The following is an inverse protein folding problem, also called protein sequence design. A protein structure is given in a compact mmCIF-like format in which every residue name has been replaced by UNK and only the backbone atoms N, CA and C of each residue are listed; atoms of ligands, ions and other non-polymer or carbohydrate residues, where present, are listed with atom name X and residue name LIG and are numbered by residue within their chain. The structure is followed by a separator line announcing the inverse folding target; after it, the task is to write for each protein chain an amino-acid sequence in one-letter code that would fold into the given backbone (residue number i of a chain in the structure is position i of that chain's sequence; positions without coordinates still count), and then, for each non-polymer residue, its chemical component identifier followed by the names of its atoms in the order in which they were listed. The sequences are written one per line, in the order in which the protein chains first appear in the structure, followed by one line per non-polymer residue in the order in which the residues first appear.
data_IF_920717001158
#
_entry.id   IF_920717001158
#
_cell.length_a   1.000
_cell.length_b   1.000
_cell.length_c   1.000
_cell.angle_alpha   90.00
_cell.angle_beta   90.00
_cell.angle_gamma   90.00
#
_symmetry.space_group_name_H-M   'P 1'
#
loop_
_entity.id
_entity.type
_entity.pdbx_description
1 polymer ?
#
# COMPACT_ATOMS: atom_id res chain seq x y z
N UNK A 1 -4.38 16.96 20.15
CA UNK A 1 -4.29 16.93 21.38
C UNK A 1 -4.72 15.11 22.24
N UNK A 2 -4.33 14.81 23.12
CA UNK A 2 -3.84 12.98 23.11
C UNK A 2 -5.33 12.74 23.65
N UNK A 3 -5.82 13.03 24.51
CA UNK A 3 -7.16 12.51 25.13
C UNK A 3 -8.68 13.44 24.58
N UNK A 4 -8.53 13.38 23.43
CA UNK A 4 -9.74 14.56 22.98
C UNK A 4 -11.14 14.09 23.37
N UNK A 5 -11.77 13.19 23.47
CA UNK A 5 -13.09 12.82 23.96
C UNK A 5 -12.55 12.73 25.49
N UNK A 6 -12.05 12.76 26.27
CA UNK A 6 -12.16 13.08 27.53
C UNK A 6 -12.14 13.81 27.71
N UNK A 7 -11.32 15.10 27.14
CA UNK A 7 -11.16 16.42 27.09
C UNK A 7 -12.57 16.97 26.85
N UNK A 8 -13.64 16.72 25.83
CA UNK A 8 -14.94 17.08 25.44
C UNK A 8 -15.94 16.66 26.88
N UNK A 9 -16.08 15.70 26.79
CA UNK A 9 -16.96 14.81 28.45
C UNK A 9 -16.49 15.37 29.30
N UNK A 10 -15.51 15.64 29.84
CA UNK A 10 -14.92 16.19 30.93
C UNK A 10 -15.39 17.63 30.91
N UNK A 11 -15.88 18.73 30.09
CA UNK A 11 -15.81 20.17 30.32
C UNK A 11 -17.03 21.18 31.36
N UNK A 12 -17.73 20.26 31.58
CA UNK A 12 -18.73 20.42 32.23
C UNK A 12 -18.28 20.12 33.94
N UNK A 13 -17.95 18.77 34.13
CA UNK A 13 -17.45 18.66 35.20
C UNK A 13 -15.86 19.35 35.77
N UNK A 14 -15.47 19.36 34.97
CA UNK A 14 -14.09 20.59 35.11
C UNK A 14 -14.52 22.10 35.42
N UNK A 15 -15.83 23.00 34.73
CA UNK A 15 -15.87 23.92 34.67
C UNK A 15 -16.74 24.20 36.55
N UNK A 16 -17.47 22.75 36.78
CA UNK A 16 -18.19 23.00 38.01
C UNK A 16 -16.96 22.63 38.75
N UNK A 17 -15.97 22.10 38.99
CA UNK A 17 -14.65 21.73 39.86
C UNK A 17 -13.75 23.33 40.11
N UNK A 18 -14.20 24.11 39.00
CA UNK A 18 -12.81 24.90 38.97
C UNK A 18 -11.25 24.05 38.65
N UNK A 19 -11.17 23.02 37.88
CA UNK A 19 -10.26 22.44 37.84
C UNK A 19 -9.54 22.40 36.28
N UNK A 20 -8.51 22.35 35.93
CA UNK A 20 -8.16 21.85 34.67
C UNK A 20 -8.59 20.99 34.61
N UNK A 21 -7.52 20.23 33.02
CA UNK A 21 -7.80 19.17 32.23
C UNK A 21 -6.82 18.12 32.65
N UNK A 22 -5.72 18.73 32.76
CA UNK A 22 -4.53 17.58 33.69
C UNK A 22 -5.06 17.12 35.02
N UNK A 23 -5.33 18.18 35.99
CA UNK A 23 -5.60 17.85 36.77
C UNK A 23 -7.28 16.98 37.22
N UNK A 24 -8.27 17.18 36.01
CA UNK A 24 -9.44 15.99 35.66
C UNK A 24 -8.45 14.41 35.25
N UNK A 25 -7.44 14.63 34.25
CA UNK A 25 -6.59 13.66 34.16
C UNK A 25 -5.96 12.62 35.13
N UNK A 26 -5.43 13.89 36.16
CA UNK A 26 -4.50 12.88 37.62
C UNK A 26 -5.46 12.80 38.72
N UNK A 27 -6.75 13.30 38.76
CA UNK A 27 -7.29 12.94 40.09
C UNK A 27 -9.13 12.31 39.87
N UNK A 28 -9.26 12.31 38.36
CA UNK A 28 -10.45 12.12 38.23
C UNK A 28 -10.53 10.78 37.38
N UNK A 29 -9.61 10.40 36.50
CA UNK A 29 -9.73 9.45 35.47
C UNK A 29 -8.99 8.24 36.27
N UNK A 30 -9.70 6.86 35.75
CA UNK A 30 -9.35 5.94 36.83
C UNK A 30 -7.88 5.39 35.92
N UNK A 31 -7.05 4.12 36.51
CA UNK A 31 -5.97 3.98 35.31
C UNK A 31 -6.49 2.92 34.06
N UNK A 32 -7.67 2.32 34.47
CA UNK A 32 -8.28 1.87 33.36
C UNK A 32 -8.74 2.16 32.48
N UNK A 33 -9.33 3.30 32.53
CA UNK A 33 -10.23 4.62 31.40
C UNK A 33 -8.95 5.65 30.88
N UNK A 34 -8.02 5.78 31.53
CA UNK A 34 -6.68 6.33 31.11
C UNK A 34 -6.01 5.28 30.48
N UNK A 35 -5.33 4.02 30.23
CA UNK A 35 -5.46 2.81 29.45
C UNK A 35 -6.52 2.62 28.25
N UNK A 36 -7.65 2.62 28.05
CA UNK A 36 -8.87 2.85 27.43
C UNK A 36 -8.45 3.97 26.56
N UNK A 37 -8.29 5.33 26.80
CA UNK A 37 -8.34 6.37 26.23
C UNK A 37 -6.84 6.37 25.53
N UNK A 38 -5.58 6.18 26.22
CA UNK A 38 -4.65 5.40 24.89
C UNK A 38 -4.84 4.58 24.62
N UNK A 39 -5.10 3.46 24.53
CA UNK A 39 -5.80 2.46 23.51
C UNK A 39 -6.25 3.63 22.32
N UNK A 40 -7.19 3.60 22.29
CA UNK A 40 -8.21 4.41 21.72
C UNK A 40 -6.97 5.37 21.13
N UNK A 41 -6.27 5.82 21.86
CA UNK A 41 -5.21 7.52 20.82
C UNK A 41 -4.40 7.09 19.62
N UNK A 42 -3.79 5.51 20.55
CA UNK A 42 -3.18 4.99 19.50
C UNK A 42 -3.86 3.88 18.18
N UNK A 43 -4.97 3.64 18.31
CA UNK A 43 -5.98 3.84 17.25
C UNK A 43 -6.03 4.58 16.00
N UNK A 44 -6.16 6.14 16.64
CA UNK A 44 -6.42 7.13 16.07
C UNK A 44 -5.67 8.13 15.33
N UNK A 45 -4.19 7.72 15.88
CA UNK A 45 -3.03 8.32 15.50
C UNK A 45 -2.70 8.01 14.67
N UNK A 46 -2.84 6.78 13.87
CA UNK A 46 -2.43 6.15 12.62
C UNK A 46 -3.38 5.24 11.48
N UNK A 47 -3.03 5.94 10.58
CA UNK A 47 -3.77 5.23 9.33
C UNK A 47 -3.57 3.94 8.98
N UNK A 48 -4.53 2.94 9.76
CA UNK A 48 -4.22 1.58 9.34
C UNK A 48 -3.73 0.79 7.99
N UNK A 49 -2.59 0.06 7.81
CA UNK A 49 -1.73 0.02 6.78
C UNK A 49 -2.74 -0.92 6.04
N UNK A 50 -3.01 -0.92 4.47
CA UNK A 50 -4.03 -1.58 3.79
C UNK A 50 -3.22 -3.26 3.83
N UNK A 51 -4.15 -4.43 4.47
CA UNK A 51 -3.66 -6.00 4.45
C UNK A 51 -4.02 -6.45 3.45
N UNK A 52 -4.70 -5.66 2.18
CA UNK A 52 -4.74 -6.78 0.87
C UNK A 52 -3.24 -5.72 0.06
N UNK A 53 -3.25 -4.42 0.46
CA UNK A 53 -1.38 -4.28 -0.38
C UNK A 53 -0.97 -4.78 0.59
N UNK A 54 -0.47 -5.42 1.33
CA UNK A 54 0.57 -5.88 2.02
C UNK A 54 0.31 -7.21 1.55
N UNK A 55 -0.39 -8.42 1.41
CA UNK A 55 -0.40 -9.32 0.73
C UNK A 55 -0.15 -9.35 -0.62
N UNK A 56 -0.47 -8.21 -1.88
CA UNK A 56 -0.53 -8.14 -2.65
C UNK A 56 1.28 -7.84 -3.41
N UNK A 57 1.85 -6.95 -2.21
CA UNK A 57 3.29 -6.74 -2.27
C UNK A 57 3.99 -7.97 -2.21
N UNK A 58 3.66 -8.33 -1.04
CA UNK A 58 4.44 -9.52 -0.32
C UNK A 58 4.72 -10.88 -1.63
N UNK A 59 3.82 -11.23 -2.05
CA UNK A 59 3.19 -12.16 -3.22
C UNK A 59 4.07 -12.10 -3.83
N UNK A 60 4.07 -10.56 -4.63
CA UNK A 60 4.45 -9.79 -5.57
C UNK A 60 6.33 -9.62 -6.07
N UNK A 61 6.80 -9.16 -5.24
CA UNK A 61 7.78 -8.82 -4.67
C UNK A 61 8.61 -9.90 -3.99
N UNK A 62 8.44 -10.85 -3.18
CA UNK A 62 8.86 -11.64 -2.11
C UNK A 62 8.66 -12.93 -2.66
N UNK A 63 9.90 -14.02 -2.79
CA UNK A 63 9.43 -15.25 -2.72
C UNK A 63 8.91 -15.94 -2.21
N UNK A 64 8.14 -17.18 -1.67
CA UNK A 64 7.55 -18.03 -1.02
C UNK A 64 8.38 -17.63 -0.33
N UNK A 65 7.67 -17.84 1.47
CA UNK A 65 9.06 -18.36 2.44
C UNK A 65 10.38 -17.44 2.73
N UNK A 66 10.36 -15.82 1.67
CA UNK A 66 11.19 -15.20 1.68
C UNK A 66 11.64 -14.54 3.43
N UNK A 67 12.62 -13.96 3.06
CA UNK A 67 12.44 -13.21 4.44
C UNK A 67 12.89 -11.57 4.22
N UNK A 68 11.45 -10.57 4.85
CA UNK A 68 11.30 -9.23 4.62
C UNK A 68 11.42 -8.48 5.65
N UNK A 69 12.38 -7.50 5.57
CA UNK A 69 12.96 -6.28 6.59
C UNK A 69 12.27 -5.04 6.51
N UNK A 70 11.72 -4.86 7.41
CA UNK A 70 10.88 -3.66 7.75
C UNK A 70 11.41 -2.34 8.89
N UNK A 71 12.03 -0.85 8.42
CA UNK A 71 12.60 -1.05 8.92
C UNK A 71 11.51 0.47 10.27
N UNK A 72 10.54 0.83 9.55
CA UNK A 72 9.16 1.44 10.39
C UNK A 72 8.19 0.20 10.49
N UNK A 73 8.36 -0.52 11.55
CA UNK A 73 7.18 -1.60 11.83
C UNK A 73 6.45 -1.12 12.13
N UNK A 74 5.90 0.21 12.84
CA UNK A 74 4.05 0.85 12.50
C UNK A 74 3.13 -0.38 13.21
N UNK A 75 2.32 -0.43 13.15
CA UNK A 75 0.84 -1.88 13.66
C UNK A 75 1.38 -3.25 12.90
N UNK A 76 0.90 -3.74 13.72
CA UNK A 76 0.88 -5.27 13.43
C UNK A 76 -0.06 -5.63 12.48
N UNK A 77 -0.68 -5.05 11.41
CA UNK A 77 -1.23 -5.34 9.90
C UNK A 77 0.24 -6.37 8.95
N UNK A 78 1.17 -5.68 9.06
CA UNK A 78 1.98 -5.88 7.94
C UNK A 78 2.86 -7.28 8.86
N UNK A 79 3.03 -7.41 9.94
CA UNK A 79 3.81 -8.79 10.47
C UNK A 79 2.74 -9.81 10.51
N UNK A 80 1.37 -9.71 10.99
CA UNK A 80 0.19 -10.46 10.96
C UNK A 80 -0.39 -11.03 9.59
N UNK A 81 0.19 -10.21 8.77
CA UNK A 81 -0.31 -10.68 6.82
C UNK A 81 0.77 -11.56 6.56
N UNK A 82 2.30 -11.20 6.91
CA UNK A 82 3.69 -11.83 6.68
C UNK A 82 3.47 -13.65 7.22
N UNK A 83 2.87 -13.37 8.87
CA UNK A 83 2.94 -14.77 9.29
C UNK A 83 2.37 -15.34 8.63
N UNK A 84 0.58 -14.64 8.26
CA UNK A 84 -0.23 -15.78 7.85
C UNK A 84 0.25 -16.34 6.29
N UNK A 85 0.94 -16.03 5.55
CA UNK A 85 1.42 -16.37 4.22
C UNK A 85 2.61 -16.70 4.50
N UNK A 86 3.28 -17.14 5.81
CA UNK A 86 4.44 -17.91 6.49
C UNK A 86 5.55 -17.55 5.94
N UNK A 87 5.81 -16.01 5.75
CA UNK A 87 7.28 -15.28 5.35
C UNK A 87 8.27 -15.07 6.77
N UNK A 88 9.36 -14.99 6.91
CA UNK A 88 10.08 -14.68 8.16
C UNK A 88 10.17 -13.10 8.02
N UNK A 89 9.26 -12.39 8.83
CA UNK A 89 9.30 -11.10 9.05
C UNK A 89 10.13 -10.19 10.13
N UNK A 90 10.74 -8.94 9.86
CA UNK A 90 11.35 -8.62 10.82
C UNK A 90 11.49 -7.09 10.94
N UNK A 91 11.02 -6.11 12.05
CA UNK A 91 10.74 -5.27 11.93
C UNK A 91 11.37 -4.67 13.29
N UNK A 92 11.67 -2.62 13.07
CA UNK A 92 12.06 -2.19 13.91
C UNK A 92 10.84 -0.89 14.19
N UNK A 93 10.59 -0.64 15.81
CA UNK A 93 9.37 -0.16 16.36
C UNK A 93 10.32 0.57 17.24
N UNK A 94 9.96 1.76 17.07
CA UNK A 94 10.71 2.92 18.18
C UNK A 94 9.92 2.99 19.70
N UNK A 95 8.26 3.17 19.10
CA UNK A 95 7.37 3.05 20.53
C UNK A 95 7.36 1.53 20.92
N UNK A 96 8.03 1.07 22.76
CA UNK A 96 8.23 -0.22 23.20
C UNK A 96 6.73 -0.97 23.31
N UNK A 97 5.49 0.13 23.80
CA UNK A 97 3.95 -0.29 23.61
C UNK A 97 3.99 -0.71 22.60
N UNK A 98 3.73 -0.05 21.42
CA UNK A 98 3.54 -1.06 19.99
C UNK A 98 4.47 -2.08 19.56
N UNK A 99 5.14 -2.29 20.05
CA UNK A 99 6.38 -3.62 19.75
C UNK A 99 5.71 -4.48 20.68
N UNK A 100 5.08 -4.16 21.97
CA UNK A 100 4.40 -5.20 22.24
C UNK A 100 3.18 -5.79 22.12
N UNK A 101 2.27 -4.45 21.60
CA UNK A 101 1.05 -4.93 21.08
C UNK A 101 1.18 -6.02 19.84
N UNK A 102 1.73 -5.43 18.89
CA UNK A 102 2.24 -6.38 17.78
C UNK A 102 2.87 -7.82 18.00
N UNK A 103 3.59 -7.62 18.88
CA UNK A 103 4.37 -9.28 19.87
C UNK A 103 3.24 -10.42 19.96
N UNK A 104 2.09 -9.24 20.82
CA UNK A 104 1.16 -10.38 21.21
C UNK A 104 0.37 -11.15 20.00
N UNK A 105 -0.21 -10.05 19.23
CA UNK A 105 -1.09 -10.01 17.62
C UNK A 105 -0.23 -11.27 16.77
N UNK A 106 0.85 -11.27 17.14
CA UNK A 106 1.80 -11.92 16.15
C UNK A 106 2.43 -13.27 17.10
N UNK A 107 2.10 -13.62 17.78
CA UNK A 107 2.30 -14.36 19.03
C UNK A 107 3.03 -15.87 18.58
N UNK A 108 1.39 -16.34 17.80
CA UNK A 108 1.58 -17.35 17.22
C UNK A 108 2.27 -17.70 15.69
N UNK A 109 2.58 -16.88 14.92
CA UNK A 109 3.77 -16.89 13.95
C UNK A 109 5.44 -16.42 14.88
N UNK A 110 5.80 -17.58 14.83
CA UNK A 110 7.10 -17.41 14.95
C UNK A 110 8.39 -17.06 14.59
N UNK A 111 8.19 -16.62 13.02
CA UNK A 111 8.82 -16.22 12.16
C UNK A 111 8.70 -14.46 12.03
N UNK A 112 7.82 -14.09 13.03
CA UNK A 112 7.44 -12.60 12.86
C UNK A 112 8.03 -12.56 14.43
N UNK A 113 9.32 -10.94 13.78
CA UNK A 113 9.60 -10.42 15.03
C UNK A 113 9.77 -8.84 14.98
N UNK A 114 9.08 -8.66 16.54
CA UNK A 114 9.58 -7.04 16.24
C UNK A 114 10.23 -6.65 17.22
N UNK A 115 11.77 -5.43 16.78
CA UNK A 115 12.68 -5.60 17.64
C UNK A 115 12.20 -3.77 18.06
N UNK A 116 12.37 -3.53 19.59
CA UNK A 116 12.29 -1.73 19.90
C UNK A 116 13.34 -1.93 19.81
N UNK A 117 13.62 0.04 19.34
CA UNK A 117 14.62 1.10 19.37
C UNK A 117 14.61 1.57 17.99
N UNK A 118 15.79 2.49 17.68
CA UNK A 118 15.73 3.74 16.84
C UNK A 118 16.84 2.81 15.17
N UNK A 119 15.61 3.12 14.34
CA UNK A 119 16.24 2.24 12.80
C UNK A 119 17.25 2.65 12.51
N UNK A 120 17.70 4.21 12.91
CA UNK A 120 19.47 4.51 12.83
C UNK A 120 20.38 3.48 12.41
N UNK A 121 20.15 2.38 14.37
CA UNK A 121 20.74 1.43 14.34
C UNK A 121 20.46 -0.16 13.96
N UNK A 122 19.49 -0.03 12.75
CA UNK A 122 19.08 -1.27 12.09
C UNK A 122 20.02 -2.61 11.72
N UNK A 123 21.03 -1.62 11.78
CA UNK A 123 22.09 -3.12 11.31
C UNK A 123 22.52 -3.67 12.41
N UNK A 124 22.48 -3.13 13.68
CA UNK A 124 22.99 -4.09 15.02
C UNK A 124 21.66 -4.72 15.57
N UNK A 125 20.42 -4.31 15.89
CA UNK A 125 18.89 -4.60 16.17
C UNK A 125 18.89 -5.68 15.19
N UNK A 126 19.00 -5.99 13.84
CA UNK A 126 18.52 -7.30 13.26
C UNK A 126 19.95 -7.43 12.79
N UNK A 127 20.10 -8.62 13.46
CA UNK A 127 22.04 -9.39 13.09
C UNK A 127 21.69 -10.38 11.64
N UNK A 128 20.32 -10.36 11.54
CA UNK A 128 20.19 -11.32 9.96
C UNK A 128 20.58 -10.16 8.97
N UNK A 129 20.80 -11.03 7.86
CA UNK A 129 20.87 -10.86 6.56
C UNK A 129 20.30 -11.40 5.70
N UNK A 130 20.47 -11.03 4.35
CA UNK A 130 20.05 -11.96 3.08
C UNK A 130 18.44 -11.88 2.95
N UNK A 131 18.16 -10.87 3.03
CA UNK A 131 16.32 -10.63 3.23
C UNK A 131 16.19 -10.30 1.77
N UNK A 132 14.98 -11.12 1.24
CA UNK A 132 14.46 -10.96 -0.29
C UNK A 132 13.25 -9.70 -0.33
N UNK A 133 13.32 -9.02 0.48
CA UNK A 133 12.52 -7.80 0.60
C UNK A 133 12.55 -6.82 1.37
N UNK A 134 12.65 -5.63 1.04
CA UNK A 134 12.63 -4.50 2.19
C UNK A 134 11.35 -3.89 2.25
N UNK A 135 10.25 -4.11 2.78
CA UNK A 135 8.73 -3.62 2.89
C UNK A 135 8.45 -2.38 3.88
N UNK A 136 7.92 -1.05 3.57
CA UNK A 136 7.42 -0.27 4.65
C UNK A 136 6.84 0.71 3.84
N UNK A 137 6.25 1.40 5.16
CA UNK A 137 5.71 2.84 5.00
C UNK A 137 6.60 3.49 5.83
N UNK A 138 7.19 4.26 5.66
CA UNK A 138 8.15 5.06 6.59
C UNK A 138 7.50 6.23 7.07
N UNK A 139 8.06 6.78 8.57
CA UNK A 139 7.20 8.16 8.72
C UNK A 139 7.19 9.50 7.66
N UNK A 140 6.10 10.54 7.58
CA UNK A 140 6.55 11.51 7.35
C UNK A 140 6.88 12.75 8.29
N UNK A 141 7.87 13.34 7.56
CA UNK A 141 8.68 14.51 7.88
C UNK A 141 7.19 15.68 8.08
N UNK A 142 7.29 16.13 9.95
CA UNK A 142 6.32 17.04 10.16
C UNK A 142 5.22 16.39 10.26
N UNK A 143 4.50 15.39 9.91
CA UNK A 143 3.03 14.78 9.53
C UNK A 143 2.73 13.97 10.83
N UNK A 144 3.50 13.21 11.27
CA UNK A 144 3.37 12.27 11.93
C UNK A 144 4.37 12.02 13.35
N UNK A 145 4.22 12.99 14.56
CA UNK A 145 5.67 12.99 15.14
C UNK A 145 5.01 11.99 16.65
N UNK A 146 5.08 11.17 16.53
CA UNK A 146 4.23 9.96 17.47
C UNK A 146 5.43 10.11 18.63
N UNK A 147 6.75 10.34 19.40
CA UNK A 147 7.08 10.76 20.69
C UNK A 147 7.69 11.97 20.51
N UNK A 148 8.47 12.82 21.54
CA UNK A 148 9.57 13.68 21.77
C UNK A 148 10.74 13.40 21.31
N UNK A 149 11.03 12.06 21.26
CA UNK A 149 11.88 11.23 20.53
C UNK A 149 12.18 10.44 19.33
N UNK A 150 11.31 11.38 18.66
CA UNK A 150 11.12 10.58 17.12
C UNK A 150 12.14 11.87 16.45
N UNK A 151 11.87 11.08 15.20
CA UNK A 151 12.70 11.43 14.33
C UNK A 151 12.28 12.84 13.33
N UNK A 152 10.55 12.33 13.40
CA UNK A 152 10.11 13.68 13.09
C UNK A 152 9.86 14.87 14.23
N UNK A 153 10.23 14.74 15.28
CA UNK A 153 10.13 15.71 16.58
C UNK A 153 11.57 16.79 16.34
N UNK A 154 12.79 16.05 15.41
CA UNK A 154 13.98 16.70 16.23
C UNK A 154 14.55 17.15 15.16
N UNK A 155 14.36 18.05 14.03
CA UNK A 155 15.41 18.47 12.93
C UNK A 155 14.94 19.37 11.37
N UNK A 156 15.73 19.56 10.81
CA UNK A 156 15.15 20.39 9.05
C UNK A 156 14.68 18.68 8.91
N UNK A 157 14.58 19.03 7.26
CA UNK A 157 13.98 17.89 6.40
C UNK A 157 15.10 17.43 5.79
N UNK A 158 16.83 18.35 5.79
CA UNK A 158 17.93 17.85 5.25
C UNK A 158 18.29 16.55 6.17
N UNK A 159 18.26 16.94 7.66
CA UNK A 159 18.29 16.15 8.72
C UNK A 159 17.44 14.70 8.49
N UNK A 160 15.99 14.99 8.83
CA UNK A 160 15.25 13.60 8.60
C UNK A 160 16.03 12.90 7.23
N UNK A 161 16.11 13.57 5.91
CA UNK A 161 16.09 13.05 5.15
C UNK A 161 18.07 11.69 5.11
N UNK A 162 19.01 12.62 5.72
CA UNK A 162 20.00 12.28 6.04
C UNK A 162 19.58 10.61 6.84
N UNK A 163 19.25 11.11 7.99
CA UNK A 163 18.90 9.34 8.42
C UNK A 163 17.82 8.69 8.12
N UNK A 164 17.08 9.30 6.88
CA UNK A 164 16.45 8.28 6.33
C UNK A 164 16.98 7.93 5.20
N UNK A 165 18.45 8.32 4.50
CA UNK A 165 19.05 7.50 3.72
C UNK A 165 20.33 6.89 4.83
N UNK A 166 20.48 7.32 5.98
CA UNK A 166 21.39 6.10 7.03
C UNK A 166 20.45 4.74 7.07
N UNK A 167 19.16 4.98 7.57
CA UNK A 167 18.65 3.84 7.69
C UNK A 167 18.34 2.64 6.10
N UNK A 168 18.15 3.15 5.52
CA UNK A 168 17.97 2.79 4.56
C UNK A 168 19.04 1.99 3.34
N UNK A 169 20.30 2.71 3.62
CA UNK A 169 21.62 2.57 3.14
C UNK A 169 21.86 0.82 4.50
N UNK A 170 21.70 0.79 5.69
CA UNK A 170 21.27 -0.69 6.42
C UNK A 170 20.60 -1.49 5.73
N UNK A 171 19.29 -1.41 5.27
CA UNK A 171 18.23 -2.11 4.76
C UNK A 171 18.92 -2.63 3.48
N UNK A 172 19.44 -1.78 2.58
CA UNK A 172 19.78 -2.49 1.07
C UNK A 172 21.51 -3.12 1.77
N UNK A 173 22.25 -2.55 2.65
CA UNK A 173 23.62 -3.38 2.75
C UNK A 173 22.91 -4.98 3.38
N UNK A 174 21.47 -5.56 3.79
CA UNK A 174 21.17 -6.66 3.90
C UNK A 174 20.19 -7.05 3.17
N UNK A 175 19.84 -6.52 1.88
CA UNK A 175 19.00 -7.09 1.19
C UNK A 175 20.30 -8.27 0.23
N UNK A 176 19.76 -9.11 -0.40
CA UNK A 176 20.38 -10.00 -1.86
C UNK A 176 20.24 -9.31 -2.52
N UNK A 177 21.27 -9.65 -3.91
CA UNK A 177 21.04 -9.41 -5.24
C UNK A 177 19.65 -10.39 -5.86
N UNK A 178 19.02 -9.23 -6.30
CA UNK A 178 17.88 -10.21 -7.38
C UNK A 178 16.61 -9.74 -6.34
N UNK A 179 16.57 -9.38 -5.11
CA UNK A 179 15.54 -8.93 -4.18
C UNK A 179 14.48 -7.11 -4.37
N UNK A 180 14.03 -6.71 -3.78
CA UNK A 180 13.13 -5.42 -4.04
C UNK A 180 13.54 -4.97 -2.60
N UNK A 181 13.41 -3.74 -2.86
CA UNK A 181 12.78 -2.56 -1.79
C UNK A 181 11.31 -2.19 -2.47
N UNK A 182 10.54 -1.80 -1.06
CA UNK A 182 8.84 -1.54 -1.67
C UNK A 182 8.94 -0.25 -0.62
N UNK A 183 8.29 0.98 -0.98
CA UNK A 183 7.65 1.81 -0.17
C UNK A 183 6.62 2.50 -0.46
N UNK A 184 5.47 2.19 0.39
CA UNK A 184 4.24 3.10 0.34
C UNK A 184 4.38 4.61 0.86
N UNK A 185 4.54 5.48 -0.09
CA UNK A 185 4.82 6.70 0.39
C UNK A 185 4.41 8.01 -0.51
N UNK A 186 3.33 9.07 0.01
CA UNK A 186 2.49 10.41 -0.23
C UNK A 186 3.52 11.56 -0.17
N UNK A 187 2.95 12.61 -0.72
CA UNK A 187 3.73 13.76 -0.79
C UNK A 187 3.28 14.64 0.39
N UNK A 188 4.20 15.61 0.90
CA UNK A 188 4.28 16.08 1.91
C UNK A 188 4.37 17.44 1.82
N UNK A 189 3.42 18.23 2.03
CA UNK A 189 3.58 20.18 2.53
C UNK A 189 4.42 20.51 3.35
N UNK A 190 5.64 21.64 3.05
CA UNK A 190 5.56 22.07 4.28
C UNK A 190 4.79 23.18 4.61
N UNK A 191 4.14 23.31 6.25
CA UNK A 191 3.74 23.57 6.54
C UNK A 191 3.56 25.23 6.50
N UNK A 192 4.70 25.83 6.58
CA UNK A 192 4.96 27.46 6.41
C UNK A 192 4.55 28.14 5.28
N UNK A 193 4.90 27.37 4.34
CA UNK A 193 3.82 28.16 3.03
C UNK A 193 3.35 27.17 2.35
N UNK A 194 3.26 25.88 2.40
CA UNK A 194 2.22 24.85 2.09
C UNK A 194 2.66 23.94 0.27
N UNK A 195 4.01 24.47 -0.15
CA UNK A 195 4.24 24.02 -1.16
C UNK A 195 4.94 22.46 -0.87
N UNK A 196 5.09 21.49 -1.84
CA UNK A 196 5.34 20.48 -1.79
C UNK A 196 6.94 19.97 -1.03
N UNK A 197 7.67 19.39 -0.43
CA UNK A 197 8.62 18.86 0.00
C UNK A 197 9.72 17.99 -1.46
N UNK A 198 8.60 17.24 -2.37
CA UNK A 198 9.18 16.98 -3.31
C UNK A 198 9.22 15.33 -2.64
N UNK A 199 8.96 14.85 -1.65
CA UNK A 199 9.02 13.82 -0.62
C UNK A 199 9.23 12.27 -1.96
N UNK A 200 8.44 12.21 -2.84
CA UNK A 200 8.51 11.19 -3.79
C UNK A 200 9.80 11.22 -4.56
N UNK A 201 9.77 12.51 -4.64
CA UNK A 201 11.46 12.25 -6.36
C UNK A 201 12.58 12.22 -4.89
N UNK A 202 12.53 12.95 -3.69
CA UNK A 202 13.73 12.70 -3.00
C UNK A 202 13.67 11.13 -2.49
N UNK A 203 12.65 10.32 -2.22
CA UNK A 203 12.84 8.90 -1.89
C UNK A 203 13.55 8.07 -3.53
N UNK A 204 13.27 8.45 -4.47
CA UNK A 204 13.35 8.02 -5.89
C UNK A 204 15.24 8.10 -6.29
N UNK A 205 15.51 9.56 -5.79
CA UNK A 205 16.74 9.82 -5.66
C UNK A 205 17.87 9.35 -4.76
N UNK A 206 17.12 9.27 -3.08
CA UNK A 206 17.97 8.15 -2.38
C UNK A 206 18.33 6.54 -2.57
N UNK A 207 17.07 6.11 -3.51
CA UNK A 207 16.76 4.74 -3.39
C UNK A 207 18.27 4.29 -4.89
N UNK A 208 18.06 5.13 -5.65
CA UNK A 208 19.27 5.35 -6.53
C UNK A 208 20.18 5.84 -6.13
N UNK A 209 20.81 6.43 -5.07
CA UNK A 209 22.28 6.91 -4.55
C UNK A 209 22.94 5.56 -3.61
N UNK A 210 21.35 5.16 -2.88
CA UNK A 210 21.59 3.57 -2.45
C UNK A 210 22.28 2.80 -3.34
N UNK A 211 21.90 2.60 -5.03
CA UNK A 211 22.34 1.15 -5.88
C UNK A 211 21.05 0.87 -6.19
N UNK A 212 20.40 0.86 -5.95
CA UNK A 212 19.12 0.30 -6.65
C UNK A 212 18.49 0.63 -7.53
N UNK A 213 17.92 0.39 -8.10
CA UNK A 213 17.04 0.47 -9.79
C UNK A 213 15.46 0.84 -9.69
N UNK A 214 15.40 2.25 -9.88
CA UNK A 214 13.66 2.64 -9.91
C UNK A 214 13.25 1.52 -11.08
N UNK A 215 12.35 0.63 -10.55
CA UNK A 215 11.34 -0.45 -11.35
C UNK A 215 9.84 -0.20 -11.77
N UNK A 216 9.01 0.12 -11.08
CA UNK A 216 7.66 0.10 -11.09
C UNK A 216 7.23 1.46 -9.90
N UNK A 217 6.19 1.99 -10.18
CA UNK A 217 5.08 2.81 -9.52
C UNK A 217 3.83 2.20 -9.40
N UNK A 218 2.92 1.77 -8.55
CA UNK A 218 1.95 1.57 -8.10
C UNK A 218 1.13 2.60 -7.51
N UNK A 219 0.09 3.17 -7.82
CA UNK A 219 -0.88 4.36 -7.03
C UNK A 219 -1.96 3.25 -5.76
N UNK A 220 -2.16 3.59 -4.95
CA UNK A 220 -3.00 3.41 -4.01
C UNK A 220 -4.20 4.47 -3.79
N UNK A 221 -5.10 4.49 -4.53
CA UNK A 221 -6.14 5.31 -4.36
C UNK A 221 -6.79 5.27 -3.28
N UNK A 222 -7.41 6.04 -2.34
CA UNK A 222 -7.84 6.36 -1.03
C UNK A 222 -8.80 6.84 -1.20
N UNK A 223 -9.47 6.69 0.30
CA UNK A 223 -11.11 7.23 0.00
C UNK A 223 -10.68 8.52 -0.06
N UNK A 224 -11.95 8.64 -1.35
CA UNK A 224 -12.19 9.69 -1.58
C UNK A 224 -13.32 10.88 -1.15
N UNK A 225 -14.40 10.48 -0.47
CA UNK A 225 -15.78 10.87 0.00
C UNK A 225 -15.90 12.31 0.47
N UNK A 226 -15.00 12.56 2.18
CA UNK A 226 -14.65 13.45 2.89
C UNK A 226 -13.82 14.29 2.28
N UNK A 227 -13.20 13.93 1.15
CA UNK A 227 -12.27 14.87 0.19
C UNK A 227 -12.99 15.96 -0.76
N UNK A 228 -14.14 14.95 -1.62
CA UNK A 228 -15.00 15.85 -2.34
C UNK A 228 -15.67 17.02 -1.65
N UNK A 229 -16.02 16.48 -0.72
CA UNK A 229 -16.63 17.70 0.23
C UNK A 229 -16.12 18.74 0.61
N UNK A 230 -14.65 18.82 0.87
CA UNK A 230 -13.78 19.65 1.02
C UNK A 230 -13.07 20.41 -0.07
N UNK A 231 -13.58 20.40 -1.28
CA UNK A 231 -12.91 20.77 -2.73
C UNK A 231 -12.84 22.17 -2.93
N UNK A 232 -14.16 22.92 -1.96
CA UNK A 232 -14.29 24.47 -1.86
C UNK A 232 -12.88 25.35 -1.02
N UNK A 233 -12.67 24.74 -0.45
CA UNK A 233 -11.41 25.38 0.66
C UNK A 233 -9.95 24.95 -0.10
N UNK A 234 -10.12 23.97 -1.02
CA UNK A 234 -8.83 23.19 -2.23
C UNK A 234 -8.88 24.40 -3.23
N UNK A 235 -9.78 24.75 -3.76
CA UNK A 235 -10.27 25.77 -5.05
C UNK A 235 -9.55 27.52 -4.33
N UNK A 236 -10.42 27.62 -3.57
CA UNK A 236 -9.99 29.06 -2.81
C UNK A 236 -8.23 28.72 -2.75
N UNK A 237 -7.64 27.86 -2.21
CA UNK A 237 -6.45 28.29 -1.76
C UNK A 237 -5.44 27.74 -3.49
N UNK A 238 -6.14 27.31 -4.10
CA UNK A 238 -5.49 26.66 -5.17
C UNK A 238 -4.55 25.06 -4.91
N UNK A 239 -4.69 24.73 -3.73
CA UNK A 239 -4.36 23.41 -3.28
C UNK A 239 -5.61 22.15 -3.86
N UNK A 240 -4.79 21.63 -4.34
CA UNK A 240 -5.70 19.80 -4.59
C UNK A 240 -5.21 18.83 -3.49
N UNK A 241 -6.64 18.60 -3.42
CA UNK A 241 -6.25 17.09 -2.05
C UNK A 241 -5.49 16.04 -2.82
N UNK A 242 -4.71 15.46 -2.00
CA UNK A 242 -4.35 13.81 -2.55
C UNK A 242 -5.01 12.78 -2.34
N UNK A 243 -5.15 12.33 -3.34
CA UNK A 243 -6.55 11.09 -3.17
C UNK A 243 -5.69 10.17 -3.94
N UNK A 244 -4.79 9.80 -3.28
CA UNK A 244 -3.40 8.45 -3.34
C UNK A 244 -2.45 8.74 -2.48
N UNK A 245 -1.84 7.51 -2.73
CA UNK A 245 -0.38 7.42 -2.00
C UNK A 245 0.11 6.52 -3.40
N UNK A 246 1.71 6.45 -3.63
CA UNK A 246 2.44 6.17 -4.58
C UNK A 246 3.44 4.60 -3.73
N UNK A 247 3.11 3.76 -4.38
CA UNK A 247 4.25 2.85 -3.92
C UNK A 247 5.39 2.39 -4.88
N UNK A 248 6.51 2.47 -4.30
CA UNK A 248 7.96 2.46 -5.11
C UNK A 248 7.92 1.60 -5.21
N UNK A 249 8.56 0.46 -6.56
CA UNK A 249 9.31 -0.27 -6.15
C UNK A 249 10.89 -0.20 -6.73
N UNK A 250 12.00 -0.68 -6.00
CA UNK A 250 13.25 -1.07 -6.73
C UNK A 250 13.58 -1.78 -6.27
N UNK A 251 14.59 -2.31 -7.42
CA UNK A 251 15.53 -3.81 -6.95
C UNK A 251 16.67 -3.99 -6.61
N UNK A 252 17.71 -4.64 -6.28
CA UNK A 252 18.99 -4.92 -5.92
C UNK A 252 19.90 -5.84 -7.58
N UNK A 253 20.85 -5.12 -7.46
CA UNK A 253 21.75 -6.33 -8.35
C UNK A 253 21.29 -6.01 -9.74
N UNK A 254 21.75 -7.16 -10.61
CA UNK A 254 21.54 -7.45 -11.98
C UNK A 254 19.66 -7.57 -12.03
N UNK A 255 19.03 -7.15 -13.44
CA UNK A 255 17.54 -8.00 -13.88
C UNK A 255 17.96 -9.44 -13.98
N UNK A 256 18.44 -9.87 -14.31
CA UNK A 256 18.72 -11.28 -15.05
C UNK A 256 19.00 -11.81 -14.06
N UNK A 257 19.31 -12.01 -12.25
CA UNK A 257 19.28 -12.39 -11.13
C UNK A 257 17.80 -12.30 -10.59
N UNK A 258 16.94 -11.13 -10.49
CA UNK A 258 15.44 -11.46 -10.41
C UNK A 258 15.07 -12.22 -10.65
N UNK A 259 14.95 -13.06 -12.43
CA UNK A 259 14.05 -14.07 -13.09
C UNK A 259 14.43 -15.44 -12.18
N UNK A 260 16.30 -15.28 -12.03
CA UNK A 260 16.80 -17.04 -11.00
C UNK A 260 15.61 -16.95 -10.09
N UNK A 261 15.42 -15.83 -8.96
CA UNK A 261 14.75 -15.77 -8.18
C UNK A 261 13.67 -16.09 -8.00
N UNK A 262 12.35 -15.74 -9.19
CA UNK A 262 11.16 -16.01 -9.52
C UNK A 262 10.93 -17.05 -10.55
N UNK A 263 11.93 -17.25 -10.98
CA UNK A 263 11.24 -18.80 -12.23
C UNK A 263 10.80 -19.45 -12.35
N UNK A 264 10.85 -20.00 -11.00
CA UNK A 264 9.43 -21.53 -10.31
C UNK A 264 8.19 -21.11 -9.87
N UNK A 265 7.94 -19.62 -9.75
CA UNK A 265 7.11 -19.13 -8.94
C UNK A 265 5.94 -18.72 -9.58
N UNK A 266 5.39 -18.74 -10.89
CA UNK A 266 4.46 -18.60 -11.61
C UNK A 266 4.49 -19.20 -12.48
N UNK A 267 3.56 -20.32 -12.27
CA UNK A 267 2.66 -21.28 -13.45
C UNK A 267 1.24 -19.81 -13.60
N UNK A 268 1.23 -19.04 -14.78
CA UNK A 268 -0.18 -18.64 -14.56
C UNK A 268 -0.93 -19.52 -15.23
N UNK A 269 -1.77 -20.15 -13.86
CA UNK A 269 -2.97 -20.38 -13.98
C UNK A 269 -3.76 -19.81 -15.17
N UNK A 270 -3.99 -20.67 -16.31
CA UNK A 270 -4.83 -20.07 -17.22
C UNK A 270 -6.10 -19.85 -16.69
N UNK A 271 -6.53 -18.77 -16.25
CA UNK A 271 -7.87 -17.96 -15.92
C UNK A 271 -8.86 -17.93 -16.66
N UNK A 272 -9.72 -19.17 -17.45
CA UNK A 272 -10.26 -19.37 -17.63
C UNK A 272 -11.33 -20.01 -16.77
N UNK A 273 -12.55 -19.27 -16.11
CA UNK A 273 -13.26 -19.59 -15.32
C UNK A 273 -14.56 -20.34 -16.42
N UNK A 274 -14.33 -21.69 -16.44
CA UNK A 274 -15.27 -22.42 -16.68
C UNK A 274 -16.58 -22.50 -16.42
N UNK A 275 -17.50 -21.37 -16.57
CA UNK A 275 -18.84 -21.70 -15.45
C UNK A 275 -19.95 -22.64 -16.03
N UNK A 276 -19.28 -23.80 -15.87
CA UNK A 276 -20.44 -24.81 -15.86
C UNK A 276 -22.10 -24.59 -15.63
N UNK A 277 -22.45 -24.97 -16.53
CA UNK A 277 -24.27 -24.78 -15.93
C UNK A 277 -25.11 -25.72 -16.71
N UNK A 278 -25.68 -26.01 -15.29
CA UNK A 278 -26.44 -27.38 -15.47
C UNK A 278 -27.95 -27.08 -15.26
N UNK A 279 -28.54 -27.79 -16.20
CA UNK A 279 -30.25 -27.40 -16.65
C UNK A 279 -30.49 -29.03 -15.87
N UNK A 280 -31.63 -28.95 -14.57
CA UNK A 280 -32.04 -30.12 -14.74
C UNK A 280 -33.15 -30.42 -14.82
N UNK A 281 -33.78 -31.06 -16.29
CA UNK A 281 -34.85 -31.26 -17.20
C UNK A 281 -34.48 -31.51 -18.55
N UNK A 282 -35.48 -31.98 -19.55
CA UNK A 282 -35.67 -31.61 -20.38
C UNK A 282 -35.23 -30.33 -21.27
N UNK A 283 -33.88 -29.99 -22.31
CA UNK A 283 -33.74 -28.92 -22.84
C UNK A 283 -34.63 -28.41 -23.49
N UNK A 284 -35.13 -29.27 -24.47
CA UNK A 284 -36.44 -28.65 -24.85
C UNK A 284 -37.39 -28.03 -24.34
N UNK A 285 -37.52 -28.07 -23.03
CA UNK A 285 -38.25 -27.27 -22.31
C UNK A 285 -38.06 -25.73 -21.82
N UNK A 286 -36.85 -25.61 -21.63
CA UNK A 286 -36.11 -24.49 -20.83
C UNK A 286 -36.76 -23.47 -21.13
N UNK A 287 -37.38 -22.89 -22.35
CA UNK A 287 -38.10 -21.74 -22.72
C UNK A 287 -39.47 -21.59 -21.86
N UNK A 288 -40.30 -23.25 -21.57
CA UNK A 288 -41.49 -22.54 -20.54
C UNK A 288 -41.35 -22.41 -18.54
N UNK A 289 -40.12 -22.48 -18.36
CA UNK A 289 -39.24 -22.14 -17.04
C UNK A 289 -38.81 -21.09 -17.03
N UNK A 290 -38.05 -20.55 -17.88
CA UNK A 290 -37.09 -19.09 -18.21
C UNK A 290 -37.84 -18.64 -19.94
N UNK A 291 -38.83 -17.70 -19.22
CA UNK A 291 -39.17 -16.86 -20.66
C UNK A 291 -37.77 -16.07 -21.29
N UNK A 292 -38.36 -15.45 -22.04
CA UNK A 292 -37.14 -14.71 -22.99
C UNK A 292 -36.59 -13.53 -22.51
N UNK A 293 -35.61 -13.22 -21.87
CA UNK A 293 -35.09 -11.51 -21.15
C UNK A 293 -36.11 -10.52 -22.18
N UNK A 294 -36.52 -10.00 -21.69
CA UNK A 294 -37.88 -8.71 -22.26
C UNK A 294 -36.60 -7.52 -21.79
N UNK A 295 -36.26 -7.07 -22.87
CA UNK A 295 -35.22 -5.53 -22.31
C UNK A 295 -36.48 -4.51 -22.53
N UNK A 296 -36.41 -3.36 -22.24
CA UNK A 296 -37.14 -2.10 -22.33
C UNK A 296 -36.26 -1.59 -22.87
N UNK A 297 -37.25 -0.37 -23.67
CA UNK A 297 -36.06 0.40 -24.81
C UNK A 297 -34.82 0.64 -24.05
N UNK A 298 -34.79 1.29 -22.40
CA UNK A 298 -34.21 1.86 -22.48
C UNK A 298 -32.81 0.48 -21.67
N UNK A 299 -33.18 -0.07 -21.37
CA UNK A 299 -32.14 -1.35 -21.51
C UNK A 299 -31.36 -2.18 -22.54
N UNK A 300 -32.35 -2.12 -23.65
CA UNK A 300 -32.05 -2.04 -25.03
C UNK A 300 -30.87 -1.39 -25.65
N UNK A 301 -31.59 -0.40 -25.52
CA UNK A 301 -30.25 1.26 -26.03
C UNK A 301 -28.95 0.92 -25.08
N UNK A 302 -28.86 0.99 -23.74
CA UNK A 302 -27.97 0.68 -23.19
C UNK A 302 -26.88 -0.52 -23.34
N UNK A 303 -27.74 -1.73 -23.29
CA UNK A 303 -27.32 -2.70 -24.49
C UNK A 303 -26.41 -2.57 -25.97
N UNK A 304 -26.82 -2.20 -26.38
CA UNK A 304 -26.26 -1.70 -27.75
C UNK A 304 -25.25 -0.93 -27.58
N UNK A 305 -25.51 0.51 -26.63
CA UNK A 305 -24.00 1.55 -26.83
C UNK A 305 -22.92 0.66 -26.03
N UNK A 306 -22.98 -0.38 -24.75
CA UNK A 306 -22.23 -0.88 -24.43
C UNK A 306 -21.14 -2.13 -26.18
N UNK A 307 -22.22 -2.56 -26.41
CA UNK A 307 -21.45 -3.55 -27.23
C UNK A 307 -20.82 -2.34 -28.52
N UNK A 308 -21.19 -1.31 -29.03
CA UNK A 308 -20.78 -0.27 -29.53
C UNK A 308 -19.84 0.12 -29.46
N UNK A 309 -19.14 0.35 -28.34
CA UNK A 309 -17.97 0.83 -27.64
C UNK A 309 -16.88 0.03 -26.73
N UNK A 310 -17.10 -1.42 -27.67
CA UNK A 310 -16.45 -2.06 -27.04
C UNK A 310 -15.98 -2.56 -28.57
N UNK A 311 -16.11 -2.58 -29.65
CA UNK A 311 -16.28 -2.74 -31.40
C UNK A 311 -15.11 -1.95 -31.57
N UNK A 312 -14.10 -2.71 -32.06
CA UNK A 312 -13.14 -1.78 -32.75
C UNK A 312 -13.42 -0.45 -33.98
N UNK A 313 -13.23 0.44 -34.48
CA UNK A 313 -13.81 0.75 -35.01
C UNK A 313 -13.22 0.37 -36.72
N UNK A 314 -14.60 0.22 -37.65
CA UNK A 314 -14.63 -0.12 -38.96
C UNK A 314 -13.50 0.28 -39.30
N UNK A 315 -12.50 -0.28 -40.00
CA UNK A 315 -11.34 -0.60 -40.85
C UNK A 315 -11.92 0.08 -41.63
N UNK A 316 -11.64 1.13 -42.75
CA UNK A 316 -11.79 1.56 -43.98
C UNK A 316 -11.49 0.52 -45.09
N UNK A 317 -12.91 0.26 -45.67
CA UNK A 317 -12.94 -1.07 -46.87
C UNK A 317 -11.76 -1.03 -47.61
N UNK A 318 -10.76 -1.91 -47.83
CA UNK A 318 -9.75 -2.38 -48.53
C UNK A 318 -10.52 -2.73 -49.79
N UNK A 319 -10.36 -1.91 -51.15
CA UNK A 319 -11.02 -2.25 -51.97
C UNK A 319 -10.15 -3.50 -52.43
N UNK A 320 -10.80 -4.37 -53.46
CA UNK A 320 -10.20 -5.72 -53.75
C UNK A 320 -9.11 -5.38 -54.92
N UNK A 321 -8.03 -5.85 -54.73
CA UNK A 321 -7.07 -6.08 -55.44
C UNK A 321 -7.22 -6.79 -56.81
N UNK A 322 -6.87 -5.56 -58.36
CA UNK A 322 -7.34 -6.51 -60.18
C UNK A 322 -6.25 -7.38 -59.04
N UNK A 323 -7.23 -8.67 -59.91
CA UNK A 323 -6.54 -10.27 -60.45
C UNK A 323 -5.98 -9.73 -61.84
N UNK A 324 -4.39 -9.48 -61.63
CA UNK A 324 -3.83 -9.84 -63.07
C UNK A 324 -3.99 -11.34 -63.50
N UNK A 325 -4.87 -11.49 -64.07
CA UNK A 325 -4.56 -12.88 -64.90
C UNK A 325 -3.02 -13.09 -66.13
N UNK A 326 -2.01 -13.70 -66.00
CA UNK A 326 -1.51 -13.89 -66.90
C UNK A 326 -1.40 -16.10 -67.06
N UNK A 327 -1.59 -16.03 -67.76
CA UNK A 327 -1.76 -17.51 -68.63
C UNK A 327 -0.35 -18.26 -69.01
N UNK A 328 -0.13 -19.01 -68.09
CA UNK A 328 0.80 -20.55 -68.45
C UNK A 328 -0.01 -20.98 -69.42
N UNK A 329 0.24 -21.07 -71.18
CA UNK A 329 -0.15 -22.34 -71.69
C UNK A 329 1.10 -22.87 -72.15
N UNK A 330 1.53 -23.88 -71.55
CA UNK A 330 2.46 -24.69 -71.92
C UNK A 330 1.87 -25.45 -74.01
N UNK A 331 2.86 -25.75 -74.55
CA UNK A 331 2.75 -25.96 -75.90
C UNK A 331 4.02 -27.26 -75.54
N UNK A 332 3.65 -28.43 -76.03
CA UNK A 332 4.54 -29.67 -76.27
C UNK A 332 5.11 -29.02 -78.04
N UNK A 333 6.74 -29.15 -77.95
CA UNK A 333 6.95 -30.08 -79.30
C UNK A 333 8.28 -30.11 -78.60
#
# INVERSE_FOLDING_TARGET
MRYKELYYKSEKFRKEKGISFDEYLEYYVSPEEKAKADRSVLAQGTSLFDPVLAEIIMRWFCKPHGKIIDPFGGEQTKGVVAGTLGYDYQAVEIRKEQVDINTEATKDYGSVKYFCGDSNNIGQIITDSDFDLCFTSPPYYDLEVYSKEDMSALGTYEEFMSQYENIFRQCVDKMKDGSFLVVKIGEVRNKKNGEYRNFVGDNISTFLRLGLHYYNELILIEQVASRCLRADGGMKSRKTQKCHQNVLVFYKGEMDEIKKTFEDMRMPEKMHSNVLVFYKGDPKHVQDHFQPIEYNEEEAQQLADTFNSVAPPAGEEEQPAEEGGQSDEGTDD
#
